data_IF_034907901660
#
_entry.id   IF_034907901660
#
_cell.length_a   1.000
_cell.length_b   1.000
_cell.length_c   1.000
_cell.angle_alpha   90.00
_cell.angle_beta   90.00
_cell.angle_gamma   90.00
#
_symmetry.space_group_name_H-M   'P 1'
#
loop_
_entity.id
_entity.type
_entity.pdbx_description
1 polymer ?
#
# COMPACT_ATOMS: atom_id res chain seq x y z
N UNK A 1 -10.86 40.57 35.01
CA UNK A 1 -9.85 39.59 34.58
C UNK A 1 -9.49 38.46 34.87
N UNK A 2 -10.44 37.28 35.11
CA UNK A 2 -10.02 35.91 34.97
C UNK A 2 -10.94 34.76 34.14
N UNK A 3 -11.28 34.93 33.11
CA UNK A 3 -11.59 33.63 32.22
C UNK A 3 -11.04 33.28 31.03
N UNK A 4 -9.41 34.07 30.14
CA UNK A 4 -9.15 33.53 29.14
C UNK A 4 -8.38 32.23 29.54
N UNK A 5 -8.35 32.12 30.58
CA UNK A 5 -7.06 30.75 30.98
C UNK A 5 -7.73 29.22 30.57
N UNK A 6 -8.57 29.35 30.01
CA UNK A 6 -9.41 28.13 29.76
C UNK A 6 -9.29 27.69 28.51
N UNK A 7 -9.60 28.35 27.39
CA UNK A 7 -9.34 28.26 26.02
C UNK A 7 -7.88 27.68 24.97
N UNK A 8 -7.02 28.16 25.98
CA UNK A 8 -5.49 28.07 25.10
C UNK A 8 -5.09 26.24 25.70
N UNK A 9 -6.30 25.11 26.13
CA UNK A 9 -5.93 23.91 26.09
C UNK A 9 -6.41 22.77 25.71
N UNK A 10 -7.40 23.31 24.58
CA UNK A 10 -7.86 22.31 23.34
C UNK A 10 -6.91 22.04 22.13
N UNK A 11 -5.61 22.76 21.97
CA UNK A 11 -5.07 22.90 21.00
C UNK A 11 -3.58 22.10 21.07
N UNK A 12 -3.15 21.78 22.07
CA UNK A 12 -2.30 20.71 22.60
C UNK A 12 -2.63 18.99 22.39
N UNK A 13 -4.11 19.12 22.25
CA UNK A 13 -4.52 17.50 21.97
C UNK A 13 -4.51 17.10 20.10
N UNK A 14 -4.49 18.02 19.54
CA UNK A 14 -4.58 18.05 17.76
C UNK A 14 -3.57 17.15 17.43
N UNK A 15 -1.70 17.83 18.19
CA UNK A 15 -0.31 17.26 18.04
C UNK A 15 -0.39 15.87 17.99
N UNK A 16 -0.52 15.39 18.89
CA UNK A 16 -0.72 13.77 19.09
C UNK A 16 -0.94 13.12 18.12
N UNK A 17 -2.60 13.84 17.77
CA UNK A 17 -3.48 12.59 16.65
C UNK A 17 -2.48 12.86 15.24
N UNK A 18 -2.11 14.28 14.80
CA UNK A 18 -1.90 13.93 13.54
C UNK A 18 -0.40 13.82 13.59
N UNK A 19 0.79 13.18 14.61
CA UNK A 19 1.63 12.74 14.45
C UNK A 19 1.16 10.84 14.26
N UNK A 20 0.53 11.04 14.96
CA UNK A 20 -0.06 8.96 15.17
C UNK A 20 -0.71 8.48 13.94
N UNK A 21 -1.39 9.67 13.59
CA UNK A 21 -1.92 9.19 11.75
C UNK A 21 -0.87 9.36 10.74
N UNK A 22 -0.27 10.28 10.84
CA UNK A 22 1.19 10.47 9.91
C UNK A 22 1.91 8.91 9.95
N UNK A 23 2.26 8.39 11.11
CA UNK A 23 3.09 7.30 11.28
C UNK A 23 2.16 6.26 10.82
N UNK A 24 1.03 5.93 10.62
CA UNK A 24 0.08 4.77 10.86
C UNK A 24 0.23 4.77 8.90
N UNK A 25 -0.26 6.46 8.24
CA UNK A 25 -0.07 6.34 6.82
C UNK A 25 0.80 5.92 6.47
N UNK A 26 2.50 6.47 6.99
CA UNK A 26 3.83 5.79 6.29
C UNK A 26 3.75 4.10 6.34
N UNK A 27 3.41 3.47 7.37
CA UNK A 27 3.48 2.17 7.61
C UNK A 27 2.64 1.53 6.81
N UNK A 28 1.30 1.65 6.11
CA UNK A 28 0.80 1.64 5.49
C UNK A 28 1.63 1.26 3.63
N UNK A 29 1.70 2.87 3.35
CA UNK A 29 2.63 3.34 2.48
C UNK A 29 3.50 2.22 2.22
N UNK A 30 4.75 1.99 3.07
CA UNK A 30 5.86 1.13 2.97
C UNK A 30 5.29 -0.27 2.75
N UNK A 31 4.30 -0.77 3.28
CA UNK A 31 3.56 -2.03 3.03
C UNK A 31 2.95 -2.39 1.67
N UNK A 32 2.26 -1.61 1.38
CA UNK A 32 1.77 -1.11 -0.30
C UNK A 32 3.26 -1.43 -1.20
N UNK A 33 3.94 -0.62 -0.95
CA UNK A 33 5.32 -0.22 -1.93
C UNK A 33 5.94 -1.86 -1.58
N UNK A 34 6.44 -2.53 -0.57
CA UNK A 34 6.47 -3.55 -0.61
C UNK A 34 5.75 -4.55 -1.32
N UNK A 35 4.64 -4.61 -1.04
CA UNK A 35 3.49 -5.37 -2.21
C UNK A 35 3.88 -5.18 -3.40
N UNK A 36 4.01 -4.14 -3.96
CA UNK A 36 4.23 -3.74 -5.27
C UNK A 36 5.41 -4.32 -5.89
N UNK A 37 6.80 -3.95 -5.02
CA UNK A 37 7.81 -4.65 -5.63
C UNK A 37 7.84 -5.78 -5.89
N UNK A 38 7.46 -7.17 -4.62
CA UNK A 38 7.65 -8.37 -5.00
C UNK A 38 6.57 -8.76 -5.95
N UNK A 39 5.51 -8.10 -6.63
CA UNK A 39 4.50 -8.28 -7.58
C UNK A 39 5.76 -8.23 -8.78
N UNK A 40 6.25 -7.29 -8.67
CA UNK A 40 7.05 -6.90 -9.77
C UNK A 40 8.35 -7.76 -9.97
N UNK A 41 8.71 -8.41 -9.11
CA UNK A 41 9.90 -9.52 -8.97
C UNK A 41 9.35 -10.62 -9.56
N UNK A 42 7.90 -11.43 -8.72
CA UNK A 42 7.26 -12.40 -9.98
C UNK A 42 7.00 -12.50 -10.90
N UNK A 43 6.84 -11.16 -11.45
CA UNK A 43 6.54 -10.73 -12.79
C UNK A 43 7.62 -11.44 -13.77
N UNK A 44 8.82 -10.22 -13.23
CA UNK A 44 9.98 -10.30 -14.11
C UNK A 44 10.50 -12.49 -14.19
N UNK A 45 10.38 -12.70 -13.30
CA UNK A 45 10.93 -13.84 -13.06
C UNK A 45 10.21 -14.83 -13.69
N UNK A 46 8.90 -14.59 -13.71
CA UNK A 46 7.78 -15.55 -14.79
C UNK A 46 7.81 -14.80 -16.02
N UNK A 47 8.11 -14.07 -16.72
CA UNK A 47 8.70 -13.19 -17.58
C UNK A 47 9.83 -13.83 -18.26
N UNK A 48 10.67 -13.92 -17.27
CA UNK A 48 12.31 -14.65 -17.60
C UNK A 48 12.27 -16.19 -18.03
N UNK A 49 11.09 -17.03 -17.37
CA UNK A 49 11.02 -18.20 -17.52
C UNK A 49 9.49 -18.12 -18.94
N UNK A 50 9.43 -17.41 -19.29
CA UNK A 50 8.56 -17.44 -20.81
C UNK A 50 9.82 -17.43 -21.78
N UNK A 51 10.75 -17.10 -21.78
CA UNK A 51 11.92 -16.90 -22.97
C UNK A 51 12.46 -18.19 -23.10
N UNK A 52 12.10 -19.02 -22.16
CA UNK A 52 12.66 -20.62 -22.14
C UNK A 52 11.62 -21.08 -23.34
N UNK A 53 10.49 -20.65 -23.43
CA UNK A 53 9.37 -21.09 -24.82
C UNK A 53 10.03 -21.54 -26.04
N UNK A 54 10.25 -22.40 -26.73
CA UNK A 54 10.38 -22.32 -28.32
C UNK A 54 9.47 -22.16 -29.22
N UNK A 55 8.37 -22.45 -28.69
CA UNK A 55 7.41 -21.91 -29.60
C UNK A 55 6.73 -20.76 -28.88
N UNK A 56 6.27 -19.77 -30.13
CA UNK A 56 5.71 -18.60 -30.02
C UNK A 56 4.59 -18.42 -29.26
N UNK A 57 3.68 -19.26 -29.65
CA UNK A 57 2.62 -19.08 -28.67
C UNK A 57 2.37 -19.58 -27.39
N UNK A 58 3.35 -20.38 -27.23
CA UNK A 58 3.21 -20.91 -25.86
C UNK A 58 4.46 -19.75 -24.66
N UNK A 59 5.26 -19.00 -25.85
CA UNK A 59 5.50 -17.67 -25.09
C UNK A 59 4.51 -16.87 -24.84
N UNK A 60 4.12 -16.32 -25.72
CA UNK A 60 3.05 -15.36 -24.84
C UNK A 60 1.86 -15.48 -24.11
N UNK A 61 1.37 -16.78 -24.36
CA UNK A 61 0.41 -17.57 -23.23
C UNK A 61 0.91 -17.22 -21.71
N UNK A 62 2.62 -17.88 -21.57
CA UNK A 62 2.94 -17.32 -20.40
C UNK A 62 3.07 -16.21 -19.85
N UNK A 63 3.67 -15.19 -20.82
CA UNK A 63 3.69 -13.85 -20.83
C UNK A 63 2.26 -13.23 -20.27
N UNK A 64 0.77 -13.32 -20.88
CA UNK A 64 -0.77 -13.20 -20.84
C UNK A 64 -0.80 -13.52 -18.89
N UNK A 65 0.28 -15.07 -18.58
CA UNK A 65 -0.62 -15.19 -17.26
C UNK A 65 0.17 -15.00 -16.35
N UNK A 66 1.81 -14.70 -16.74
CA UNK A 66 2.30 -13.66 -15.94
C UNK A 66 2.02 -12.29 -15.76
N UNK A 67 1.54 -11.73 -16.55
CA UNK A 67 0.69 -9.79 -16.23
C UNK A 67 -0.26 -10.17 -15.80
N UNK A 68 -1.23 -11.26 -16.08
CA UNK A 68 -2.42 -11.46 -15.18
C UNK A 68 -2.16 -11.78 -14.08
N UNK A 69 -1.56 -12.80 -13.81
CA UNK A 69 -0.93 -12.48 -12.03
C UNK A 69 -0.67 -11.21 -11.30
N UNK A 70 0.19 -10.28 -12.04
CA UNK A 70 0.77 -9.57 -11.28
C UNK A 70 -0.30 -8.01 -11.46
N UNK A 71 -1.27 -7.93 -12.26
CA UNK A 71 -2.53 -7.05 -12.54
C UNK A 71 -3.45 -7.35 -11.11
N UNK A 72 -3.36 -8.70 -11.05
CA UNK A 72 -4.27 -9.11 -9.87
C UNK A 72 -3.55 -8.85 -8.26
N UNK A 73 -2.10 -9.26 -8.10
CA UNK A 73 -1.29 -8.55 -6.98
C UNK A 73 -1.49 -7.44 -6.63
N UNK A 74 -1.44 -6.41 -7.83
CA UNK A 74 -1.29 -5.22 -7.69
C UNK A 74 -2.63 -4.38 -7.21
N UNK A 75 -3.80 -4.82 -7.65
CA UNK A 75 -5.31 -4.72 -7.29
C UNK A 75 -5.19 -5.13 -5.92
N UNK A 76 -5.26 -6.48 -5.66
CA UNK A 76 -5.50 -6.66 -4.09
C UNK A 76 -4.25 -5.86 -3.56
N UNK A 77 -3.42 -5.17 -3.78
CA UNK A 77 -2.52 -4.50 -2.68
C UNK A 77 -3.64 -2.95 -2.18
N UNK A 78 -3.86 -2.61 -3.64
CA UNK A 78 -4.49 -1.06 -3.71
C UNK A 78 -5.68 -1.28 -2.75
N UNK A 79 -6.12 -2.22 -2.91
CA UNK A 79 -7.59 -2.50 -2.06
C UNK A 79 -7.12 -2.83 -0.97
N UNK A 80 -6.00 -3.23 -0.29
CA UNK A 80 -5.61 -3.27 1.38
C UNK A 80 -5.27 -1.80 1.73
N UNK A 81 -4.31 -1.30 0.56
CA UNK A 81 -4.20 0.28 0.77
C UNK A 81 -5.17 1.06 1.27
N UNK A 82 -6.32 0.76 0.50
CA UNK A 82 -7.67 1.85 -0.16
C UNK A 82 -8.28 1.11 1.75
N UNK A 83 -8.37 0.32 2.26
CA UNK A 83 -8.72 -0.49 3.06
C UNK A 83 -8.26 -0.03 4.73
N UNK A 84 -6.75 0.10 4.62
CA UNK A 84 -6.12 0.15 5.82
C UNK A 84 -6.42 1.72 6.09
N UNK A 85 -5.98 2.76 5.13
CA UNK A 85 -5.83 4.18 5.21
C UNK A 85 -7.23 4.22 5.91
N UNK A 86 -8.37 3.90 5.51
CA UNK A 86 -9.60 4.45 6.01
C UNK A 86 -9.85 3.77 7.61
N UNK A 87 -8.51 2.99 8.03
CA UNK A 87 -8.45 2.66 9.22
C UNK A 87 -8.14 3.27 9.36
N UNK A 88 -6.72 3.66 9.50
CA UNK A 88 -6.03 4.90 10.08
C UNK A 88 -6.73 6.29 10.34
N UNK A 89 -7.64 6.90 9.63
CA UNK A 89 -8.31 8.05 9.62
C UNK A 89 -9.28 7.59 10.95
N UNK A 90 -9.72 6.32 10.80
CA UNK A 90 -10.52 6.05 12.16
C UNK A 90 -9.95 5.85 13.48
N UNK A 91 -8.43 5.05 13.86
CA UNK A 91 -8.04 4.82 14.71
C UNK A 91 -6.73 4.65 14.36
N UNK A 92 -6.18 6.55 14.36
CA UNK A 92 -4.78 6.57 13.89
C UNK A 92 -3.51 6.03 14.60
N UNK A 93 -4.36 5.30 16.53
CA UNK A 93 -3.19 5.03 17.35
C UNK A 93 -2.98 2.99 17.14
N UNK A 94 -3.41 2.88 16.44
CA UNK A 94 -3.32 1.54 15.81
C UNK A 94 -2.77 0.82 14.82
#
# INVERSE_FOLDING_TARGET
MKYYLAILMLFTSTGLFADSYSDCLDRINIRHHIAIEKAQEILRTETETCYRYPVEDQYYNCQDKAQSKYKKSVKRADDILKREQKSCMKYPWV
#
